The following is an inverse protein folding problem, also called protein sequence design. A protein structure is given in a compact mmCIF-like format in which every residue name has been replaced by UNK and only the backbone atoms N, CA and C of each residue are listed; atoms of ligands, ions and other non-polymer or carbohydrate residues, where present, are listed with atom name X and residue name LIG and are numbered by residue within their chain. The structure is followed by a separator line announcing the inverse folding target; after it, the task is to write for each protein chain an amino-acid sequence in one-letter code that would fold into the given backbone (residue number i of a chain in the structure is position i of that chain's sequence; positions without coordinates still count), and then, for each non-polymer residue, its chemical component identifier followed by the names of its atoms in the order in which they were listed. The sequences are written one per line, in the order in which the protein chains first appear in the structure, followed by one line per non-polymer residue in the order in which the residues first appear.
data_IF_458988999603
#
_entry.id   IF_458988999603
#
_cell.length_a   1.000
_cell.length_b   1.000
_cell.length_c   1.000
_cell.angle_alpha   90.00
_cell.angle_beta   90.00
_cell.angle_gamma   90.00
#
_symmetry.space_group_name_H-M   'P 1'
#
loop_
_entity.id
_entity.type
_entity.pdbx_description
1 polymer ?
#
# COMPACT_ATOMS: atom_id res chain seq x y z
N UNK A 1 -15.84 -5.45 0.08
CA UNK A 1 -16.20 -5.13 1.33
C UNK A 1 -14.26 -5.30 1.84
N UNK A 2 -14.06 -3.74 2.35
CA UNK A 2 -12.66 -3.49 3.21
C UNK A 2 -13.83 -3.81 4.78
N UNK A 3 -13.76 -4.85 4.91
CA UNK A 3 -14.45 -5.12 6.27
C UNK A 3 -13.42 -5.22 7.52
N UNK A 4 -14.21 -4.98 8.57
CA UNK A 4 -13.58 -4.94 10.32
C UNK A 4 -11.76 -5.81 10.18
N UNK A 5 -11.73 -6.90 9.36
CA UNK A 5 -10.56 -7.71 9.59
C UNK A 5 -9.20 -7.46 8.61
N UNK A 6 -10.12 -6.42 7.88
CA UNK A 6 -8.41 -6.04 7.00
C UNK A 6 -7.80 -4.70 8.31
N UNK A 7 -8.37 -3.70 8.81
CA UNK A 7 -8.16 -2.94 9.60
C UNK A 7 -7.50 -3.90 10.86
N UNK A 8 -8.12 -4.77 11.66
CA UNK A 8 -7.96 -5.99 12.33
C UNK A 8 -5.98 -6.56 11.88
N UNK A 9 -6.01 -6.66 10.37
CA UNK A 9 -4.61 -7.09 10.30
C UNK A 9 -3.60 -6.25 10.28
N UNK A 10 -3.72 -4.94 9.88
CA UNK A 10 -2.87 -3.52 9.96
C UNK A 10 -2.49 -3.55 11.27
N UNK A 11 -3.48 -3.69 12.20
CA UNK A 11 -2.77 -3.37 13.85
C UNK A 11 -2.53 -4.61 14.03
N UNK A 12 -2.23 -5.62 13.97
CA UNK A 12 -1.84 -7.03 14.43
C UNK A 12 -0.27 -6.68 13.50
N UNK A 13 -0.16 -6.22 12.28
CA UNK A 13 1.12 -6.49 11.41
C UNK A 13 2.11 -5.01 12.30
N UNK A 14 0.95 -3.75 12.60
CA UNK A 14 1.48 -2.56 13.28
C UNK A 14 2.15 -2.95 14.81
N UNK A 15 1.33 -3.95 15.71
CA UNK A 15 2.49 -4.27 16.89
C UNK A 15 3.67 -5.41 16.38
N UNK A 16 3.25 -6.42 15.35
CA UNK A 16 4.19 -7.37 14.96
C UNK A 16 5.23 -6.64 14.24
N UNK A 17 5.63 -5.42 13.82
CA UNK A 17 6.47 -4.50 12.83
C UNK A 17 7.94 -4.42 13.37
N UNK A 18 7.98 -4.62 14.83
CA UNK A 18 9.41 -4.67 15.13
C UNK A 18 10.14 -5.60 15.41
N UNK A 19 9.98 -6.57 15.16
CA UNK A 19 10.08 -8.30 14.58
C UNK A 19 9.91 -8.92 13.07
N UNK A 20 10.41 -8.83 12.27
CA UNK A 20 10.65 -9.64 11.17
C UNK A 20 9.88 -10.84 10.69
N UNK A 21 10.12 -11.44 11.77
CA UNK A 21 9.89 -12.63 11.72
C UNK A 21 7.72 -13.09 12.42
N UNK A 22 7.46 -12.26 13.55
CA UNK A 22 6.43 -11.64 13.98
C UNK A 22 5.44 -11.02 12.76
N UNK A 23 6.09 -10.41 11.65
CA UNK A 23 5.44 -9.57 10.80
C UNK A 23 5.34 -10.62 9.57
N UNK A 24 6.17 -11.60 9.31
CA UNK A 24 5.77 -12.72 8.21
C UNK A 24 4.56 -13.94 8.72
N UNK A 25 4.71 -13.98 10.10
CA UNK A 25 3.66 -14.93 10.58
C UNK A 25 2.59 -14.65 11.03
N UNK A 26 2.52 -13.15 11.02
CA UNK A 26 0.95 -12.53 11.07
C UNK A 26 0.77 -12.21 9.55
N UNK A 27 1.16 -11.59 8.96
CA UNK A 27 0.82 -12.06 7.28
C UNK A 27 0.58 -13.61 6.44
N UNK A 28 1.17 -14.57 7.05
CA UNK A 28 1.06 -15.81 6.32
C UNK A 28 -0.55 -15.93 6.93
N UNK A 29 -0.81 -15.88 8.26
CA UNK A 29 -1.85 -15.89 8.99
C UNK A 29 -3.47 -15.60 8.27
N UNK A 30 -3.19 -14.15 8.07
CA UNK A 30 -4.17 -13.26 7.30
C UNK A 30 -4.99 -13.98 6.04
N UNK A 31 -3.82 -14.73 5.21
CA UNK A 31 -3.85 -15.28 4.10
C UNK A 31 -4.60 -16.60 4.29
N UNK A 32 -4.13 -17.38 5.50
CA UNK A 32 -4.97 -18.78 5.96
C UNK A 32 -6.25 -18.18 6.18
N UNK A 33 -6.47 -17.53 6.56
CA UNK A 33 -7.35 -16.92 7.65
C UNK A 33 -8.95 -16.29 6.61
N UNK A 34 -8.21 -16.06 5.81
CA UNK A 34 -9.25 -14.82 4.40
C UNK A 34 -8.70 -15.18 3.24
N UNK A 35 -8.63 -16.03 2.06
CA UNK A 35 -8.46 -16.30 0.74
C UNK A 35 -8.94 -15.31 0.11
N UNK A 36 -9.61 -14.37 0.36
CA UNK A 36 -10.06 -12.79 -0.19
C UNK A 36 -9.00 -12.00 0.20
N UNK A 37 -7.40 -12.16 0.55
CA UNK A 37 -6.50 -11.25 0.63
C UNK A 37 -5.66 -11.78 -0.56
N UNK A 38 -5.68 -11.64 -1.69
CA UNK A 38 -5.16 -11.71 -3.16
C UNK A 38 -3.47 -11.99 -2.82
N UNK A 39 -3.11 -12.65 -4.10
CA UNK A 39 -1.53 -12.13 -4.71
C UNK A 39 -0.86 -11.52 -3.75
N UNK A 40 -1.41 -10.23 -4.48
CA UNK A 40 -1.17 -8.46 -4.44
C UNK A 40 -0.67 -8.78 -2.44
N UNK A 41 -1.05 -9.46 -1.43
CA UNK A 41 -0.80 -9.26 -0.17
C UNK A 41 0.52 -9.97 0.37
N UNK A 42 0.83 -10.85 -0.54
CA UNK A 42 2.26 -11.59 -0.53
C UNK A 42 3.50 -10.69 -0.99
N UNK A 43 2.81 -9.89 -2.70
CA UNK A 43 3.79 -9.00 -3.11
C UNK A 43 4.48 -7.67 -2.56
N UNK A 44 3.45 -7.45 -1.88
CA UNK A 44 3.38 -6.48 -0.57
C UNK A 44 4.37 -6.71 0.60
N UNK A 45 4.79 -8.05 1.02
CA UNK A 45 5.57 -8.30 1.72
C UNK A 45 7.21 -8.21 1.74
N UNK A 46 7.52 -8.45 0.02
CA UNK A 46 8.59 -8.27 -0.28
C UNK A 46 9.40 -6.86 0.11
N UNK A 47 9.01 -5.71 -0.44
CA UNK A 47 8.99 -4.28 -0.25
C UNK A 47 9.72 -4.48 1.51
N UNK A 48 8.25 -4.37 1.93
CA UNK A 48 8.26 -4.51 3.46
C UNK A 48 9.41 -5.53 4.04
N UNK A 49 9.72 -6.71 4.08
CA UNK A 49 11.22 -7.45 4.27
C UNK A 49 12.18 -6.50 3.92
N UNK A 50 12.09 -5.59 3.12
CA UNK A 50 13.48 -5.43 2.30
C UNK A 50 13.49 -3.86 2.90
N UNK A 51 12.77 -3.34 3.57
CA UNK A 51 12.83 -2.03 4.36
C UNK A 51 13.36 -2.77 5.51
N UNK A 52 14.74 -1.50 5.55
CA UNK A 52 15.99 -1.30 6.44
C UNK A 52 15.60 -0.50 7.61
N UNK A 53 13.93 -0.23 7.84
CA UNK A 53 14.05 0.29 8.97
C UNK A 53 14.32 2.12 8.69
N UNK A 54 14.91 3.06 7.70
CA UNK A 54 15.62 3.57 7.50
C UNK A 54 14.66 4.58 6.42
N UNK A 55 13.96 5.65 7.03
CA UNK A 55 12.79 6.73 6.61
C UNK A 55 13.77 6.83 5.15
N UNK A 56 12.91 6.77 3.69
CA UNK A 56 12.77 6.54 2.35
C UNK A 56 13.71 8.33 2.02
N UNK A 57 13.36 8.64 0.97
CA UNK A 57 14.10 9.69 0.72
C UNK A 57 12.98 10.49 0.64
N UNK A 58 13.28 12.06 1.05
CA UNK A 58 12.35 12.90 1.74
C UNK A 58 12.09 13.59 0.37
N UNK A 59 11.38 12.95 -0.55
CA UNK A 59 10.75 13.72 -1.62
C UNK A 59 9.36 14.29 -1.21
N UNK A 60 9.63 14.82 -0.12
CA UNK A 60 7.70 15.80 0.10
C UNK A 60 7.24 16.20 -0.75
N UNK A 61 7.85 17.14 -1.73
CA UNK A 61 7.50 18.18 -2.52
C UNK A 61 7.11 17.28 -4.23
N UNK A 62 7.71 16.18 -3.75
CA UNK A 62 7.76 15.55 -5.45
C UNK A 62 6.28 14.47 -5.14
N UNK A 63 6.00 14.24 -4.33
CA UNK A 63 4.90 13.22 -3.61
C UNK A 63 3.54 14.30 -3.29
N UNK A 64 3.89 15.42 -3.07
CA UNK A 64 2.23 16.55 -2.91
C UNK A 64 2.39 17.37 -4.38
N UNK A 65 3.26 17.05 -5.14
CA UNK A 65 2.89 17.57 -6.47
C UNK A 65 2.23 16.48 -7.19
N UNK A 66 2.37 15.57 -6.75
CA UNK A 66 1.82 14.65 -8.13
C UNK A 66 0.13 14.36 -7.89
N UNK A 67 -0.37 14.68 -6.66
CA UNK A 67 -1.60 14.96 -6.65
C UNK A 67 -2.58 16.33 -7.80
N UNK A 68 -1.92 17.48 -7.87
CA UNK A 68 -2.35 18.24 -8.77
C UNK A 68 -2.11 17.51 -10.55
N UNK A 69 -0.72 17.17 -10.35
CA UNK A 69 -0.31 17.31 -11.44
C UNK A 69 -1.40 15.59 -12.72
N UNK A 70 -1.47 14.64 -11.93
CA UNK A 70 -2.39 13.53 -12.41
C UNK A 70 -4.09 14.22 -12.42
N UNK A 71 -4.38 14.96 -11.80
CA UNK A 71 -5.78 15.83 -11.94
C UNK A 71 -5.48 16.74 -13.73
N UNK A 72 -4.99 17.75 -13.27
CA UNK A 72 -4.32 18.65 -14.78
C UNK A 72 -4.37 17.33 -16.23
N UNK A 73 -3.45 16.34 -15.67
CA UNK A 73 -3.31 15.18 -16.98
C UNK A 73 -4.89 14.95 -17.44
N UNK A 74 -5.40 14.17 -16.45
CA UNK A 74 -6.95 13.75 -16.51
C UNK A 74 -7.92 14.97 -17.31
N UNK A 75 -7.72 16.15 -16.90
CA UNK A 75 -8.28 17.81 -17.05
C UNK A 75 -8.01 17.71 -18.85
N UNK A 76 -6.79 17.25 -19.21
CA UNK A 76 -6.46 17.53 -20.53
C UNK A 76 -6.67 16.40 -21.48
N UNK A 77 -6.69 15.27 -20.98
CA UNK A 77 -7.36 14.05 -21.70
C UNK A 77 -8.85 14.38 -21.97
N UNK A 78 -9.58 14.72 -20.96
CA UNK A 78 -10.89 14.99 -21.31
C UNK A 78 -11.34 16.16 -22.10
N UNK A 79 -10.17 17.13 -22.13
CA UNK A 79 -10.29 18.35 -22.85
C UNK A 79 -10.29 18.27 -24.20
N UNK A 80 -9.26 17.57 -24.50
CA UNK A 80 -8.56 16.94 -25.97
C UNK A 80 -9.60 16.17 -26.38
N UNK A 81 -10.59 15.19 -25.80
CA UNK A 81 -11.40 14.07 -26.26
C UNK A 81 -12.88 14.97 -26.83
N UNK A 82 -13.32 15.95 -25.90
CA UNK A 82 -14.73 16.61 -25.87
C UNK A 82 -14.64 17.80 -27.06
N UNK A 83 -13.08 18.48 -27.73
CA UNK A 83 -13.21 19.32 -28.11
C UNK A 83 -12.45 19.06 -29.83
N UNK A 84 -12.62 17.24 -29.55
CA UNK A 84 -12.18 17.50 -31.50
C UNK A 84 -13.41 16.50 -32.20
#
# INVERSE_FOLDING_TARGET
DYGAAGVLLIVMLYFARDDKVMTVLVGLLAIVASPAFSVMSILAYIPVSLYNGKRGLKLKYVFYAFYPVHLLVLYFIRWAMVKG
#
